data_IF_990411655410
#
_entry.id   IF_990411655410
#
_cell.length_a   1.000
_cell.length_b   1.000
_cell.length_c   1.000
_cell.angle_alpha   90.00
_cell.angle_beta   90.00
_cell.angle_gamma   90.00
#
_symmetry.space_group_name_H-M   'P 1'
#
loop_
_entity.id
_entity.type
_entity.pdbx_description
1 polymer ?
#
# COMPACT_ATOMS: atom_id res chain seq x y z
N UNK A 1 1.23 -14.18 20.37
CA UNK A 1 1.38 -14.67 19.04
C UNK A 1 2.92 -13.84 18.28
N UNK A 2 3.71 -14.90 17.53
CA UNK A 2 4.81 -14.34 17.12
C UNK A 2 4.47 -13.29 15.60
N UNK A 3 4.80 -12.04 15.86
CA UNK A 3 4.54 -10.90 14.70
C UNK A 3 5.86 -11.50 13.97
N UNK A 4 5.26 -11.49 12.55
CA UNK A 4 5.60 -12.21 11.25
C UNK A 4 6.82 -10.66 10.72
N UNK A 5 8.20 -11.13 11.47
CA UNK A 5 9.25 -10.59 10.74
C UNK A 5 9.18 -9.97 9.27
N UNK A 6 9.34 -8.76 8.84
CA UNK A 6 9.31 -8.15 7.37
C UNK A 6 10.88 -8.54 6.85
N UNK A 7 11.31 -8.76 5.45
CA UNK A 7 12.48 -9.01 5.03
C UNK A 7 12.66 -7.67 4.49
N UNK A 8 14.07 -7.09 4.92
CA UNK A 8 14.62 -5.76 4.28
C UNK A 8 15.53 -6.30 3.30
N UNK A 9 15.90 -5.80 2.07
CA UNK A 9 16.70 -6.10 1.55
C UNK A 9 17.63 -4.84 1.00
N UNK A 10 19.29 -5.07 0.41
CA UNK A 10 19.78 -4.38 -0.08
C UNK A 10 19.49 -4.92 -1.74
N UNK A 11 19.53 -4.59 -2.59
CA UNK A 11 19.43 -5.42 -3.86
C UNK A 11 21.09 -5.14 -4.02
N UNK A 12 21.91 -3.90 -4.33
CA UNK A 12 22.66 -4.14 -4.58
C UNK A 12 24.20 -4.68 -3.72
N UNK A 13 23.97 -4.53 -2.58
CA UNK A 13 24.91 -5.11 -1.45
C UNK A 13 24.68 -6.78 -1.29
N UNK A 14 22.84 -7.26 -1.81
CA UNK A 14 22.34 -8.45 -2.05
C UNK A 14 22.21 -8.50 -0.03
N UNK A 15 22.11 -7.73 0.64
CA UNK A 15 22.03 -8.00 2.51
C UNK A 15 20.58 -7.70 2.74
N UNK A 16 20.49 -8.54 3.53
CA UNK A 16 19.45 -8.45 4.19
C UNK A 16 19.27 -8.32 5.50
N UNK A 17 17.85 -7.72 6.33
CA UNK A 17 18.17 -7.67 7.81
C UNK A 17 16.44 -7.93 7.73
N UNK A 18 16.35 -8.85 9.01
CA UNK A 18 14.75 -8.47 9.49
C UNK A 18 14.30 -7.86 10.34
N UNK A 19 13.11 -7.15 10.38
CA UNK A 19 12.54 -6.21 11.33
C UNK A 19 10.62 -6.83 11.46
N UNK A 20 10.89 -6.62 12.72
CA UNK A 20 9.18 -6.53 12.98
C UNK A 20 8.42 -5.47 11.56
N UNK A 21 7.23 -6.04 11.94
CA UNK A 21 6.29 -5.36 11.14
C UNK A 21 5.99 -3.64 11.67
N UNK A 22 6.10 -3.81 12.96
CA UNK A 22 5.42 -2.30 13.77
C UNK A 22 6.91 -1.49 13.88
N UNK A 23 7.90 -2.04 13.33
CA UNK A 23 9.40 -1.04 12.72
C UNK A 23 9.14 -0.32 12.21
N UNK A 24 9.20 1.00 12.94
CA UNK A 24 8.60 2.61 11.95
C UNK A 24 10.10 2.91 10.83
N UNK A 25 11.11 2.86 11.42
CA UNK A 25 12.17 2.99 10.73
C UNK A 25 12.69 2.55 9.24
N UNK A 26 12.89 2.85 8.71
CA UNK A 26 13.43 2.21 7.29
C UNK A 26 15.13 1.94 7.44
N UNK A 27 15.81 0.65 7.74
CA UNK A 27 16.80 0.13 7.60
C UNK A 27 17.78 0.19 6.61
N UNK A 28 19.06 0.87 8.00
CA UNK A 28 19.71 1.04 6.57
C UNK A 28 20.99 -0.30 5.96
N UNK A 29 21.42 -0.65 5.05
CA UNK A 29 22.06 -1.20 4.07
C UNK A 29 23.64 -1.42 5.30
N UNK A 30 24.27 -2.05 5.94
CA UNK A 30 25.24 -2.37 6.65
C UNK A 30 26.63 -1.85 5.84
N UNK A 31 26.67 -2.12 4.21
CA UNK A 31 27.40 -2.17 3.64
C UNK A 31 27.65 -1.05 2.58
N UNK A 32 26.74 -0.12 2.28
CA UNK A 32 26.43 1.08 1.31
C UNK A 32 25.78 1.81 1.80
N UNK A 33 25.31 2.02 2.95
CA UNK A 33 24.61 2.59 4.00
C UNK A 33 23.21 3.23 3.66
N UNK A 34 22.42 2.45 2.10
CA UNK A 34 21.54 3.35 1.50
C UNK A 34 20.36 2.89 2.23
N UNK A 35 19.04 2.86 1.96
CA UNK A 35 17.80 2.47 2.45
C UNK A 35 17.40 0.84 2.06
N UNK A 36 17.38 -0.29 2.43
CA UNK A 36 16.52 -1.41 2.63
C UNK A 36 15.18 -1.15 1.90
N UNK A 37 15.07 -1.97 0.53
CA UNK A 37 13.58 -1.88 0.24
C UNK A 37 12.88 -3.07 1.21
N UNK A 38 11.81 -3.07 1.89
CA UNK A 38 10.39 -4.00 2.41
C UNK A 38 9.80 -4.77 1.68
N UNK A 39 10.86 -6.27 1.03
CA UNK A 39 9.89 -6.94 -0.20
C UNK A 39 9.45 -8.06 1.32
N UNK A 40 8.55 -7.85 2.24
CA UNK A 40 7.58 -8.40 3.21
C UNK A 40 8.06 -9.67 3.65
N UNK A 41 7.33 -10.77 4.07
CA UNK A 41 7.58 -11.80 4.96
C UNK A 41 7.57 -13.02 3.87
N UNK A 42 6.58 -12.87 2.97
CA UNK A 42 6.59 -14.24 1.94
C UNK A 42 7.65 -14.65 0.80
N UNK A 43 8.01 -13.65 0.60
CA UNK A 43 8.87 -13.43 -0.68
C UNK A 43 10.31 -14.22 -0.15
N UNK A 44 10.83 -15.44 -0.50
CA UNK A 44 11.73 -15.99 -0.51
C UNK A 44 13.15 -15.78 -0.46
N UNK A 45 14.16 -15.07 0.27
CA UNK A 45 14.91 -14.61 -0.11
C UNK A 45 16.59 -15.59 -0.34
N UNK A 46 16.83 -14.91 -1.75
CA UNK A 46 18.21 -15.83 -2.77
C UNK A 46 19.44 -16.07 -1.38
N UNK A 47 20.21 -16.96 -2.12
CA UNK A 47 21.42 -17.21 -1.22
C UNK A 47 22.02 -15.84 -1.79
N UNK A 48 23.53 -15.38 -0.92
CA UNK A 48 24.05 -13.96 -1.07
C UNK A 48 24.55 -14.32 -2.78
N UNK A 49 24.81 -15.41 -3.12
CA UNK A 49 26.17 -15.47 -4.17
C UNK A 49 25.10 -15.64 -5.47
N UNK A 50 23.83 -15.93 -5.47
CA UNK A 50 22.74 -16.35 -6.47
C UNK A 50 22.45 -14.89 -7.35
N UNK A 51 23.51 -14.17 -7.87
CA UNK A 51 22.93 -13.20 -8.46
C UNK A 51 21.61 -12.93 -9.79
N UNK A 52 21.39 -14.35 -10.57
CA UNK A 52 20.02 -14.24 -11.08
C UNK A 52 18.85 -14.13 -10.41
N UNK A 53 19.00 -15.15 -9.27
CA UNK A 53 17.78 -14.87 -8.31
C UNK A 53 17.36 -13.21 -7.54
N UNK A 54 18.37 -12.53 -7.19
CA UNK A 54 18.59 -11.39 -6.78
C UNK A 54 17.83 -10.65 -7.58
N UNK A 55 18.20 -10.70 -8.87
CA UNK A 55 17.51 -9.59 -9.70
C UNK A 55 15.74 -9.96 -10.21
N UNK A 56 16.00 -11.31 -10.16
CA UNK A 56 14.47 -11.93 -10.31
C UNK A 56 13.32 -11.26 -8.88
N UNK A 57 14.05 -11.29 -8.03
CA UNK A 57 13.42 -10.80 -6.46
C UNK A 57 12.99 -9.37 -6.93
N UNK A 58 13.95 -8.84 -7.45
CA UNK A 58 14.13 -7.21 -7.73
C UNK A 58 12.58 -7.00 -8.20
N UNK A 59 12.57 -7.75 -9.60
CA UNK A 59 11.55 -7.34 -10.69
C UNK A 59 10.38 -7.88 -9.88
N UNK A 60 9.91 -8.83 -9.04
CA UNK A 60 8.63 -9.26 -8.49
C UNK A 60 8.07 -8.40 -7.90
N UNK A 61 9.75 -7.42 -6.88
CA UNK A 61 9.51 -6.78 -5.89
C UNK A 61 8.55 -5.77 -6.67
N UNK A 62 9.02 -5.23 -7.53
CA UNK A 62 8.54 -4.24 -8.09
C UNK A 62 7.24 -4.58 -8.86
N UNK A 63 6.81 -5.44 -9.29
CA UNK A 63 5.85 -6.15 -9.78
C UNK A 63 4.55 -5.61 -8.86
N UNK A 64 4.64 -6.20 -8.00
CA UNK A 64 3.90 -6.36 -6.55
C UNK A 64 3.78 -4.59 -6.23
N UNK A 65 4.42 -4.19 -6.10
CA UNK A 65 4.31 -2.01 -5.94
C UNK A 65 3.55 -1.75 -6.86
N UNK A 66 3.74 -1.80 -8.25
CA UNK A 66 3.02 -1.59 -9.58
C UNK A 66 1.93 -2.37 -8.95
N UNK A 67 1.34 -3.02 -8.97
CA UNK A 67 -0.03 -4.21 -9.25
C UNK A 67 -0.76 -3.08 -7.61
N UNK A 68 0.38 -3.06 -6.76
CA UNK A 68 -0.55 -2.39 -5.02
C UNK A 68 -0.63 -1.03 -5.86
N UNK A 69 0.04 0.44 -6.23
CA UNK A 69 -0.55 0.82 -6.51
C UNK A 69 -1.67 1.41 -7.64
N UNK A 70 -1.72 0.23 -8.81
CA UNK A 70 -3.05 0.09 -9.65
C UNK A 70 -4.31 -0.27 -8.93
N UNK A 71 -4.11 -1.31 -7.93
CA UNK A 71 -5.24 -1.66 -7.27
C UNK A 71 -5.78 -0.20 -6.10
N UNK A 72 -5.12 0.37 -5.85
CA UNK A 72 -4.86 0.97 -4.57
C UNK A 72 -5.91 2.70 -5.78
N UNK A 73 -5.51 2.89 -6.92
CA UNK A 73 -5.88 3.60 -7.68
C UNK A 73 -7.33 3.60 -8.33
N UNK A 74 -7.25 2.45 -8.41
CA UNK A 74 -8.61 1.57 -9.24
C UNK A 74 -9.47 1.52 -7.95
N UNK A 75 -9.47 1.10 -6.80
CA UNK A 75 -10.49 1.00 -5.46
C UNK A 75 -10.64 2.62 -5.11
N UNK A 76 -10.03 3.53 -5.17
CA UNK A 76 -9.70 5.30 -5.02
C UNK A 76 -11.01 5.34 -6.00
N UNK A 77 -10.84 4.90 -7.39
CA UNK A 77 -11.89 5.87 -8.58
C UNK A 77 -13.01 4.83 -8.41
N UNK A 78 -13.15 3.65 -8.50
CA UNK A 78 -14.31 3.17 -7.96
C UNK A 78 -15.20 3.90 -6.93
N UNK A 79 -14.89 3.76 -5.23
CA UNK A 79 -15.00 4.44 -4.40
C UNK A 79 -15.73 5.40 -4.47
N UNK A 80 -14.79 6.59 -5.23
CA UNK A 80 -15.32 8.33 -5.97
C UNK A 80 -16.71 7.95 -6.19
N UNK A 81 -16.63 7.09 -7.41
CA UNK A 81 -18.00 6.90 -8.38
C UNK A 81 -19.33 6.47 -7.47
N UNK A 82 -18.96 5.64 -6.63
CA UNK A 82 -19.56 4.92 -5.94
C UNK A 82 -20.27 5.79 -5.17
N UNK A 83 -19.63 6.57 -4.00
CA UNK A 83 -19.99 7.51 -3.26
C UNK A 83 -21.42 8.72 -4.34
N UNK A 84 -20.77 9.22 -5.05
CA UNK A 84 -21.52 10.70 -6.25
C UNK A 84 -22.44 9.50 -6.47
N UNK A 85 -22.48 8.57 -7.01
CA UNK A 85 -23.75 8.25 -7.05
C UNK A 85 -25.04 7.67 -6.13
N UNK A 86 -24.44 6.99 -5.12
CA UNK A 86 -25.46 7.16 -3.67
C UNK A 86 -25.79 8.09 -3.91
N UNK A 87 -25.00 9.37 -3.16
CA UNK A 87 -25.07 10.58 -2.72
C UNK A 87 -26.59 10.92 -3.64
N UNK A 88 -26.07 11.25 -5.01
CA UNK A 88 -27.41 11.34 -6.03
C UNK A 88 -28.56 11.17 -5.76
N UNK A 89 -28.95 9.36 -5.72
CA UNK A 89 -29.70 8.86 -5.48
C UNK A 89 -30.51 9.18 -4.36
N UNK A 90 -29.70 9.28 -3.21
CA UNK A 90 -30.31 9.54 -1.80
C UNK A 90 -30.91 10.97 -1.90
N UNK A 91 -30.34 11.66 -2.48
CA UNK A 91 -30.58 13.20 -2.63
C UNK A 91 -32.18 13.49 -3.63
N UNK A 92 -32.34 12.56 -4.42
CA UNK A 92 -32.92 12.96 -4.65
C UNK A 92 -34.64 12.15 -4.26
N UNK A 93 -34.79 11.82 -3.43
CA UNK A 93 -35.89 10.73 -2.19
C UNK A 93 -35.88 11.98 -1.05
N UNK A 94 -37.51 12.22 -1.06
CA UNK A 94 -38.22 12.95 0.36
C UNK A 94 -37.37 12.98 1.40
N UNK A 95 -36.82 14.42 2.07
CA UNK A 95 -36.07 15.02 3.08
C UNK A 95 -36.38 13.61 4.59
N UNK A 96 -35.67 13.37 4.61
CA UNK A 96 -35.51 12.83 6.31
C UNK A 96 -33.77 12.33 6.86
N UNK A 97 -34.20 12.77 8.40
CA UNK A 97 -33.33 13.28 8.96
C UNK A 97 -31.83 12.46 9.23
N UNK A 98 -31.92 11.03 9.07
CA UNK A 98 -31.33 10.07 8.78
C UNK A 98 -30.41 9.66 7.48
N UNK A 99 -31.20 10.05 6.57
CA UNK A 99 -30.79 10.16 5.46
C UNK A 99 -29.61 11.14 4.84
N UNK A 100 -30.07 12.57 5.59
CA UNK A 100 -28.93 14.19 5.60
C UNK A 100 -27.88 13.77 6.69
N UNK A 101 -28.26 12.89 7.54
CA UNK A 101 -26.99 12.14 8.27
C UNK A 101 -25.77 11.18 7.14
N UNK A 102 -26.35 10.20 6.63
CA UNK A 102 -25.88 9.46 6.10
C UNK A 102 -25.09 9.91 4.82
N UNK A 103 -25.81 11.17 3.74
CA UNK A 103 -25.01 11.97 2.76
C UNK A 103 -23.82 12.50 3.04
N UNK A 104 -24.35 13.12 4.78
CA UNK A 104 -23.14 13.91 4.70
C UNK A 104 -21.66 13.18 5.39
N UNK A 105 -21.94 11.89 5.62
CA UNK A 105 -20.84 11.23 6.00
C UNK A 105 -20.01 10.90 4.91
N UNK A 106 -20.86 10.52 3.89
CA UNK A 106 -20.42 10.19 2.35
C UNK A 106 -19.86 11.22 2.02
N UNK A 107 -20.12 12.19 1.76
CA UNK A 107 -20.00 13.92 1.26
C UNK A 107 -17.69 13.74 2.24
N UNK A 108 -18.14 13.88 3.25
CA UNK A 108 -16.53 13.66 4.31
C UNK A 108 -15.85 12.76 3.42
N UNK A 109 -16.27 11.68 3.54
CA UNK A 109 -15.25 10.43 2.90
C UNK A 109 -15.13 10.68 1.33
N UNK A 110 -16.03 11.40 0.38
CA UNK A 110 -15.73 11.82 -1.14
C UNK A 110 -14.85 12.87 -1.13
N UNK A 111 -14.75 13.90 -0.57
CA UNK A 111 -13.83 15.16 0.10
C UNK A 111 -12.48 14.39 0.72
N UNK A 112 -12.15 14.21 1.41
CA UNK A 112 -11.21 13.04 1.79
C UNK A 112 -10.50 12.20 0.79
N UNK A 113 -11.20 11.40 0.04
CA UNK A 113 -10.44 10.96 -1.33
C UNK A 113 -10.11 11.90 -2.19
N UNK A 114 -10.60 13.11 -2.61
CA UNK A 114 -10.26 13.60 -3.64
C UNK A 114 -9.05 14.58 -3.19
N UNK A 115 -9.02 15.26 -2.11
CA UNK A 115 -8.13 15.72 -1.51
C UNK A 115 -6.71 15.20 -1.75
N UNK A 116 -7.00 13.57 -1.22
CA UNK A 116 -5.92 12.92 -1.60
C UNK A 116 -5.24 12.86 -2.99
N UNK A 117 -5.47 13.81 -3.80
CA UNK A 117 -5.53 13.82 -5.77
C UNK A 117 -4.58 14.82 -5.88
N UNK A 118 -4.09 15.99 -4.99
CA UNK A 118 -2.99 16.98 -5.28
C UNK A 118 -2.04 15.93 -4.01
#
# INVERSE_FOLDING_TARGET
>A
MSESNYNWVCFECRFVIRQAKSYKRIPKCHFCNQDCICVGYKLKIPKKSNKKEWEQLKKINREIELQHIQSQRSYKKDRITHLSNEIKKLSSKEENKDRTKIINHMKKELDQLLKLRK
#
